data_IF_802218018334
#
_entry.id   IF_802218018334
#
_cell.length_a   1.000
_cell.length_b   1.000
_cell.length_c   1.000
_cell.angle_alpha   90.00
_cell.angle_beta   90.00
_cell.angle_gamma   90.00
#
_symmetry.space_group_name_H-M   'P 1'
#
loop_
_entity.id
_entity.type
_entity.pdbx_description
1 polymer ?
#
# COMPACT_ATOMS: atom_id res chain seq x y z
N UNK A 1 -8.66 -3.01 20.14
CA UNK A 1 -8.61 -1.40 19.84
C UNK A 1 -9.81 -1.27 18.68
N UNK A 2 -11.42 -0.64 18.98
CA UNK A 2 -12.23 -0.25 18.30
C UNK A 2 -12.13 0.79 17.89
N UNK A 3 -11.48 1.69 16.82
CA UNK A 3 -11.55 2.67 15.79
C UNK A 3 -13.05 3.32 16.14
N UNK A 4 -13.66 4.45 16.55
CA UNK A 4 -15.10 4.66 16.04
C UNK A 4 -14.69 6.14 15.57
N UNK A 5 -15.57 6.04 14.87
CA UNK A 5 -15.15 7.52 13.94
C UNK A 5 -16.24 8.76 14.95
N UNK A 6 -15.88 9.61 15.43
CA UNK A 6 -16.20 10.59 16.37
C UNK A 6 -16.69 12.02 15.43
N UNK A 7 -16.06 11.78 14.66
CA UNK A 7 -16.47 13.16 13.65
C UNK A 7 -15.02 14.17 13.93
N UNK A 8 -14.17 14.02 14.46
CA UNK A 8 -12.74 14.73 15.08
C UNK A 8 -12.27 14.79 13.79
N UNK A 9 -11.25 16.02 12.97
CA UNK A 9 -10.40 16.22 11.96
C UNK A 9 -9.14 15.34 13.10
N UNK A 10 -8.32 14.24 12.80
CA UNK A 10 -7.43 13.76 12.58
C UNK A 10 -6.03 14.60 13.12
N UNK A 11 -5.80 14.41 14.12
CA UNK A 11 -4.18 15.31 14.23
C UNK A 11 -3.21 15.40 12.76
N UNK A 12 -2.77 14.00 12.71
CA UNK A 12 -1.60 13.45 11.90
C UNK A 12 -2.20 13.32 10.77
N UNK A 13 -1.24 13.71 9.60
CA UNK A 13 -2.11 12.93 8.01
C UNK A 13 -1.16 11.62 8.25
N UNK A 14 -2.27 10.48 7.11
CA UNK A 14 -2.24 9.24 7.19
C UNK A 14 -0.93 8.52 6.72
N UNK A 15 0.13 9.58 5.92
CA UNK A 15 1.67 9.29 5.69
C UNK A 15 2.41 9.39 6.86
N UNK A 16 2.45 10.61 7.77
CA UNK A 16 3.29 10.76 8.69
C UNK A 16 3.00 9.10 9.57
N UNK A 17 1.51 8.64 9.91
CA UNK A 17 1.51 7.53 10.75
C UNK A 17 1.85 6.46 10.26
N UNK A 18 1.65 6.55 8.90
CA UNK A 18 2.19 5.37 8.17
C UNK A 18 3.72 5.21 8.44
N UNK A 19 4.51 6.32 8.29
CA UNK A 19 5.92 6.35 7.80
C UNK A 19 6.72 5.99 9.38
N UNK A 20 5.77 6.08 10.77
CA UNK A 20 6.48 5.67 12.10
C UNK A 20 5.82 4.09 12.02
N UNK A 21 4.49 3.68 11.64
CA UNK A 21 3.78 2.44 12.31
C UNK A 21 4.67 1.51 11.14
N UNK A 22 5.00 1.62 10.22
CA UNK A 22 5.45 0.38 8.97
C UNK A 22 6.62 -0.17 9.47
N UNK A 23 7.64 0.80 10.24
CA UNK A 23 9.16 0.61 10.55
C UNK A 23 8.93 -0.16 12.30
N UNK A 24 7.87 0.30 13.10
CA UNK A 24 7.71 -0.79 14.08
C UNK A 24 6.95 -1.75 14.01
N UNK A 25 6.34 -2.06 12.70
CA UNK A 25 5.82 -3.57 12.37
C UNK A 25 7.05 -4.32 12.28
N UNK A 26 7.71 -4.13 11.30
CA UNK A 26 9.07 -4.63 10.54
C UNK A 26 9.79 -4.90 11.63
N UNK A 27 9.94 -4.36 12.87
CA UNK A 27 10.57 -4.49 14.14
C UNK A 27 10.08 -5.94 14.69
N UNK A 28 9.20 -6.29 14.52
CA UNK A 28 8.13 -6.56 15.42
C UNK A 28 7.58 -7.95 14.72
N UNK A 29 7.72 -8.19 13.55
CA UNK A 29 7.82 -9.38 12.79
C UNK A 29 8.16 -9.40 11.68
N UNK A 30 9.47 -10.12 11.86
CA UNK A 30 10.48 -10.68 10.62
C UNK A 30 10.34 -10.75 9.36
N UNK A 31 8.56 -10.91 8.93
CA UNK A 31 8.11 -11.81 7.98
C UNK A 31 7.69 -10.58 7.32
N UNK A 32 7.21 -8.95 7.82
CA UNK A 32 6.96 -8.01 7.13
C UNK A 32 7.48 -7.68 5.86
N UNK A 33 7.06 -7.62 4.81
CA UNK A 33 7.96 -6.53 3.82
C UNK A 33 7.47 -5.72 3.04
N UNK A 34 7.75 -4.53 3.03
CA UNK A 34 7.26 -3.67 2.00
C UNK A 34 7.22 -3.45 0.64
N UNK A 35 6.50 -3.13 -0.30
CA UNK A 35 6.74 -3.16 -1.52
C UNK A 35 5.94 -1.71 -2.12
N UNK A 36 6.73 -1.30 -3.08
CA UNK A 36 6.49 0.29 -3.34
C UNK A 36 6.35 0.39 -4.92
N UNK A 37 5.31 0.94 -5.25
CA UNK A 37 5.37 1.63 -6.51
C UNK A 37 6.22 2.70 -7.28
N UNK A 38 7.30 3.62 -6.76
CA UNK A 38 8.19 4.76 -7.03
C UNK A 38 7.48 5.72 -5.96
N UNK A 39 6.80 5.33 -5.10
CA UNK A 39 5.36 6.93 -4.21
C UNK A 39 6.59 6.61 -3.02
N UNK A 40 7.66 6.14 -2.41
CA UNK A 40 8.09 5.68 -1.37
C UNK A 40 8.24 7.25 -0.41
N UNK A 41 8.21 8.50 -1.27
CA UNK A 41 8.92 9.78 -1.17
C UNK A 41 7.27 10.04 -0.56
N UNK A 42 6.17 9.79 -1.18
CA UNK A 42 4.64 10.59 -1.38
C UNK A 42 4.40 9.89 0.25
N UNK A 43 4.50 8.68 0.67
CA UNK A 43 4.01 8.20 1.96
C UNK A 43 5.06 8.10 3.32
N UNK A 44 6.07 8.61 2.98
CA UNK A 44 7.17 8.87 4.20
C UNK A 44 8.04 7.68 4.35
N UNK A 45 7.89 7.05 3.53
CA UNK A 45 8.81 5.39 3.00
C UNK A 45 10.33 4.95 3.22
N UNK A 46 10.60 6.66 2.52
CA UNK A 46 11.87 7.04 1.92
C UNK A 46 12.88 6.50 2.91
N UNK A 47 12.68 7.43 4.35
CA UNK A 47 13.91 6.99 5.03
C UNK A 47 14.08 5.47 5.94
N UNK A 48 12.92 4.56 5.57
CA UNK A 48 13.17 3.63 6.15
C UNK A 48 13.41 3.02 5.03
N UNK A 49 13.36 2.47 3.87
CA UNK A 49 13.60 1.64 2.34
C UNK A 49 15.15 1.75 2.47
N UNK A 50 15.64 3.31 2.74
CA UNK A 50 16.89 3.59 2.95
C UNK A 50 18.05 2.88 3.90
N UNK A 51 17.34 2.74 4.99
CA UNK A 51 17.98 2.25 6.52
C UNK A 51 17.86 0.87 6.69
N UNK A 52 16.88 -0.11 5.79
CA UNK A 52 16.24 -1.17 5.82
C UNK A 52 16.21 -1.63 4.27
N UNK A 53 17.13 -1.83 3.31
CA UNK A 53 16.55 -2.23 1.86
C UNK A 53 16.90 -3.67 1.60
N UNK A 54 16.32 -4.51 2.97
CA UNK A 54 16.34 -5.73 2.44
C UNK A 54 14.79 -6.07 3.40
N UNK A 55 14.28 -4.80 3.80
CA UNK A 55 12.38 -4.74 4.31
C UNK A 55 11.37 -3.96 3.13
N UNK A 56 12.36 -3.57 2.16
CA UNK A 56 11.74 -2.28 1.48
C UNK A 56 12.10 -2.71 -0.04
N UNK A 57 11.04 -3.36 -1.11
CA UNK A 57 11.33 -2.95 -2.19
C UNK A 57 10.55 -2.45 -2.73
N UNK A 58 11.62 -1.71 -4.15
CA UNK A 58 10.73 -0.85 -5.14
C UNK A 58 10.65 -1.04 -5.92
N UNK A 59 9.45 -1.58 -6.71
CA UNK A 59 8.98 -2.43 -7.40
C UNK A 59 9.06 -1.47 -9.06
N UNK A 60 9.04 0.01 -8.64
CA UNK A 60 9.07 1.07 -9.90
C UNK A 60 7.51 1.32 -10.52
N UNK A 61 7.22 1.44 -11.29
CA UNK A 61 5.91 2.24 -12.05
C UNK A 61 5.39 0.74 -12.73
N UNK A 62 5.41 0.15 -12.07
CA UNK A 62 4.36 -1.37 -12.43
C UNK A 62 3.78 -2.34 -11.48
N UNK A 63 2.28 -1.63 -11.15
CA UNK A 63 1.95 -2.05 -10.12
C UNK A 63 1.25 -3.41 -10.13
N UNK A 64 0.69 -3.89 -11.62
CA UNK A 64 0.21 -5.15 -11.92
C UNK A 64 1.55 -6.44 -11.11
N UNK A 65 2.79 -6.03 -11.66
CA UNK A 65 4.14 -6.91 -11.89
C UNK A 65 4.21 -6.80 -9.88
N UNK A 66 4.05 -5.53 -9.19
CA UNK A 66 4.26 -5.36 -7.74
C UNK A 66 3.25 -6.32 -6.82
N UNK A 67 1.83 -6.13 -7.37
CA UNK A 67 1.15 -7.54 -6.85
C UNK A 67 1.71 -8.72 -7.12
N UNK A 68 2.02 -9.13 -8.53
CA UNK A 68 2.63 -10.59 -8.62
C UNK A 68 3.86 -10.65 -7.51
N UNK A 69 4.33 -10.01 -7.73
CA UNK A 69 5.85 -10.16 -6.42
C UNK A 69 5.39 -10.17 -5.02
N UNK A 70 4.77 -9.76 -4.66
CA UNK A 70 3.98 -9.69 -2.92
C UNK A 70 2.86 -10.84 -2.59
N UNK A 71 2.36 -11.56 -4.32
CA UNK A 71 1.51 -12.68 -4.02
C UNK A 71 2.50 -14.29 -3.92
N UNK A 72 3.56 -14.11 -4.48
CA UNK A 72 4.71 -14.89 -4.51
C UNK A 72 5.74 -14.46 -3.29
N UNK A 73 5.76 -13.66 -2.52
CA UNK A 73 6.24 -13.21 -1.39
C UNK A 73 4.94 -13.50 -0.47
N UNK A 74 4.15 -13.82 -0.17
CA UNK A 74 3.46 -14.41 0.36
C UNK A 74 3.25 -15.86 0.64
N UNK A 75 2.94 -16.45 -0.65
CA UNK A 75 3.12 -17.49 -0.26
C UNK A 75 4.34 -18.27 -0.25
N UNK A 76 5.60 -17.62 -0.04
CA UNK A 76 6.90 -17.85 0.75
C UNK A 76 6.67 -17.80 2.51
N UNK A 77 5.74 -17.40 2.57
CA UNK A 77 6.14 -17.31 4.09
C UNK A 77 5.97 -15.57 4.69
N UNK A 78 5.70 -14.58 3.59
CA UNK A 78 5.92 -13.46 4.11
C UNK A 78 5.19 -12.51 4.08
N UNK A 79 4.82 -11.63 4.84
CA UNK A 79 3.47 -10.69 4.94
C UNK A 79 3.55 -9.07 4.13
N UNK A 80 3.62 -9.65 3.33
CA UNK A 80 3.47 -8.24 1.95
C UNK A 80 2.56 -6.73 2.30
N UNK A 81 2.44 -5.76 2.20
CA UNK A 81 2.47 -4.60 2.11
C UNK A 81 2.78 -4.05 1.48
N UNK A 82 1.35 -3.52 -0.19
CA UNK A 82 2.13 -3.34 -1.40
C UNK A 82 1.39 -1.85 -1.02
N UNK A 83 1.89 -0.52 -1.72
CA UNK A 83 1.16 0.59 -2.01
C UNK A 83 1.80 1.34 -3.32
N UNK A 84 0.63 2.06 -3.19
CA UNK A 84 0.69 3.03 -4.89
C UNK A 84 -0.48 3.82 -4.48
N UNK A 85 -0.38 4.85 -5.04
CA UNK A 85 -1.97 5.52 -5.36
C UNK A 85 -3.46 5.11 -5.27
N UNK A 86 -4.47 5.10 -4.87
CA UNK A 86 -5.58 4.51 -5.18
C UNK A 86 -6.00 4.64 -6.05
N UNK A 87 -5.48 5.42 -6.88
CA UNK A 87 -6.35 5.26 -8.97
C UNK A 87 -5.44 3.88 -9.35
N UNK A 88 -4.42 3.75 -8.68
CA UNK A 88 -3.47 2.62 -9.75
C UNK A 88 -3.49 1.52 -8.70
N UNK A 89 -3.73 1.35 -7.74
CA UNK A 89 -3.97 0.40 -6.61
C UNK A 89 -5.77 -0.07 -7.34
N UNK A 90 -6.89 0.58 -7.52
CA UNK A 90 -7.66 0.17 -7.85
C UNK A 90 -7.16 0.01 -9.38
N UNK A 91 -7.08 0.75 -10.69
CA UNK A 91 -7.26 0.73 -11.87
C UNK A 91 -6.09 -0.26 -12.29
N UNK A 92 -4.61 -0.09 -11.81
CA UNK A 92 -3.98 -0.47 -12.32
C UNK A 92 -3.28 -2.05 -12.18
N UNK A 93 -4.02 -2.56 -10.63
CA UNK A 93 -3.57 -3.59 -10.56
C UNK A 93 -4.28 -4.60 -9.63
N UNK A 94 -5.35 -4.47 -10.39
CA UNK A 94 -6.92 -5.22 -9.88
C UNK A 94 -6.67 -6.47 -10.18
N UNK A 95 -6.73 -6.44 -11.02
CA UNK A 95 -7.18 -7.83 -11.99
C UNK A 95 -5.87 -8.66 -11.37
N UNK A 96 -4.39 -8.45 -10.99
CA UNK A 96 -3.76 -9.14 -10.23
C UNK A 96 -4.13 -9.15 -8.93
N UNK A 97 -4.73 -8.67 -7.95
CA UNK A 97 -5.32 -8.59 -7.07
C UNK A 97 -6.16 -9.60 -6.94
N UNK A 98 -7.18 -9.56 -7.77
CA UNK A 98 -8.63 -10.21 -7.73
C UNK A 98 -7.93 -12.04 -7.73
N UNK A 99 -7.49 -11.76 -8.97
CA UNK A 99 -6.89 -13.64 -9.36
C UNK A 99 -5.83 -13.95 -8.17
N UNK A 100 -4.63 -13.04 -8.14
CA UNK A 100 -3.40 -13.85 -7.62
C UNK A 100 -3.32 -13.72 -5.68
N UNK A 101 -4.22 -12.69 -5.57
CA UNK A 101 -4.44 -12.55 -4.27
C UNK A 101 -5.77 -13.23 -3.94
N UNK A 102 -6.54 -12.28 -4.04
CA UNK A 102 -8.16 -13.23 -3.71
C UNK A 102 -8.55 -14.46 -3.99
N UNK A 103 -8.67 -14.80 -5.31
CA UNK A 103 -9.06 -15.90 -5.59
C UNK A 103 -7.59 -17.17 -5.51
N UNK A 104 -6.69 -16.93 -5.48
CA UNK A 104 -5.63 -17.98 -4.67
C UNK A 104 -5.08 -17.74 -3.30
N UNK A 105 -5.77 -17.29 -2.41
CA UNK A 105 -5.85 -16.84 -1.06
C UNK A 105 -4.50 -16.68 -0.69
N UNK A 106 -3.83 -15.72 -1.50
CA UNK A 106 -2.44 -15.08 -1.04
C UNK A 106 -2.87 -13.95 -0.09
N UNK A 107 -2.00 -14.09 1.37
CA UNK A 107 -2.40 -12.99 2.01
C UNK A 107 -1.64 -11.44 1.85
N UNK A 108 -2.27 -10.81 1.43
CA UNK A 108 -1.27 -9.56 0.97
C UNK A 108 -2.23 -8.24 1.75
N UNK A 109 -1.62 -7.38 2.30
CA UNK A 109 -1.88 -5.56 2.52
C UNK A 109 -1.93 -4.66 0.88
N UNK A 110 -3.12 -4.10 0.60
CA UNK A 110 -3.45 -3.38 -0.72
C UNK A 110 -3.35 -1.93 0.00
N UNK A 111 -2.41 -1.42 -0.02
CA UNK A 111 -2.87 0.23 0.75
C UNK A 111 -2.44 1.57 -0.38
N UNK A 112 -3.91 1.85 -1.05
CA UNK A 112 -3.93 2.71 -1.92
C UNK A 112 -3.96 4.40 -1.30
N UNK A 113 -3.39 4.89 -1.64
CA UNK A 113 -3.04 6.34 -0.94
C UNK A 113 -4.30 7.67 -1.53
N UNK A 114 -4.60 8.66 -0.76
CA UNK A 114 -5.15 9.36 -2.02
C UNK A 114 -6.50 9.11 -2.37
N UNK A 115 -7.70 8.56 -1.66
CA UNK A 115 -8.94 8.02 -2.28
C UNK A 115 -9.69 9.27 -2.32
N UNK A 116 -10.74 9.05 -3.38
CA UNK A 116 -11.45 10.15 -3.73
C UNK A 116 -11.06 11.39 -4.04
N UNK A 117 -11.45 12.84 -3.88
CA UNK A 117 -11.12 13.61 -3.97
C UNK A 117 -9.94 14.35 -3.27
N UNK A 118 -9.46 13.65 -2.53
CA UNK A 118 -8.07 14.19 -1.68
C UNK A 118 -6.74 14.64 -2.71
N UNK A 119 -6.67 14.15 -4.12
CA UNK A 119 -5.96 14.21 -5.18
C UNK A 119 -6.26 14.90 -5.90
N UNK A 120 -7.16 15.92 -5.55
CA UNK A 120 -7.67 16.82 -6.59
C UNK A 120 -6.74 17.68 -7.36
N UNK A 121 -5.67 18.55 -6.53
CA UNK A 121 -4.43 18.72 -7.34
C UNK A 121 -4.04 18.29 -8.73
N UNK A 122 -4.12 16.77 -8.49
CA UNK A 122 -3.05 16.02 -9.89
C UNK A 122 -4.14 15.68 -10.97
N UNK A 123 -5.60 16.17 -10.44
CA UNK A 123 -6.92 16.07 -11.49
C UNK A 123 -7.40 14.57 -10.97
N UNK A 124 -8.42 14.61 -12.42
CA UNK A 124 -9.46 13.68 -12.17
C UNK A 124 -8.58 12.24 -12.53
N UNK A 125 -7.44 12.46 -13.14
CA UNK A 125 -6.81 11.04 -13.33
C UNK A 125 -6.24 10.07 -12.52
N UNK A 126 -6.16 10.96 -11.15
CA UNK A 126 -5.87 10.56 -9.77
C UNK A 126 -6.95 10.67 -8.90
N UNK A 127 -8.01 10.79 -9.02
CA UNK A 127 -9.35 11.12 -8.05
C UNK A 127 -10.02 8.86 -7.79
N UNK A 128 -9.75 8.18 -7.71
CA UNK A 128 -10.64 6.84 -7.80
C UNK A 128 -11.71 7.09 -6.95
N UNK A 129 -12.91 7.34 -7.87
CA UNK A 129 -14.46 6.71 -7.02
C UNK A 129 -14.79 5.33 -6.89
N UNK A 130 -14.16 4.69 -7.99
CA UNK A 130 -14.65 3.28 -7.94
C UNK A 130 -13.94 1.73 -7.04
N UNK A 131 -12.58 3.14 -6.24
CA UNK A 131 -12.24 1.79 -5.93
C UNK A 131 -13.14 1.47 -4.52
N UNK A 132 -13.58 1.79 -3.45
CA UNK A 132 -14.12 0.62 -2.97
C UNK A 132 -15.55 -0.10 -3.44
N UNK A 133 -15.95 0.25 -4.69
CA UNK A 133 -16.58 -0.82 -5.19
C UNK A 133 -15.86 -1.91 -5.80
N UNK A 134 -14.80 -2.05 -6.49
CA UNK A 134 -13.93 -3.19 -6.89
C UNK A 134 -13.19 -3.91 -5.42
N UNK A 135 -12.99 -3.42 -4.48
CA UNK A 135 -12.06 -4.22 -3.36
C UNK A 135 -13.62 -4.19 -2.34
#
# INVERSE_FOLDING_TARGET
MSIIYDGTMQAHAFKDVFGEVLPALCQQDPDVIYLDADLMSCIGTAKFAKAHPERAINCGIAESNMVGVACGLAAAGFKPIVHTFGPFASRRCFDQVFLSAGYAKNDITVIGTDPGVTAMFNGGTHMPFEDIALY
#
